data_IF_636192684777
#
_entry.id   IF_636192684777
#
_cell.length_a   1.000
_cell.length_b   1.000
_cell.length_c   1.000
_cell.angle_alpha   90.00
_cell.angle_beta   90.00
_cell.angle_gamma   90.00
#
_symmetry.space_group_name_H-M   'P 1'
#
loop_
_entity.id
_entity.type
_entity.pdbx_description
1 polymer ?
#
# COMPACT_ATOMS: atom_id res chain seq x y z
N UNK A 1 -34.01 7.63 5.61
CA UNK A 1 -33.52 8.22 5.98
C UNK A 1 -32.37 9.14 5.31
N UNK A 2 -32.11 10.04 4.94
CA UNK A 2 -30.33 10.06 4.37
C UNK A 2 -29.38 10.02 4.98
N UNK A 3 -28.26 9.70 4.56
CA UNK A 3 -27.20 9.70 4.73
C UNK A 3 -26.43 10.88 5.29
N UNK A 4 -25.73 10.63 7.13
CA UNK A 4 -25.34 11.47 7.69
C UNK A 4 -24.23 11.89 7.08
N UNK A 5 -23.46 11.42 5.87
CA UNK A 5 -22.63 12.07 4.53
C UNK A 5 -22.26 10.91 3.58
N UNK A 6 -22.12 11.89 2.64
CA UNK A 6 -21.35 11.00 0.75
C UNK A 6 -20.49 10.71 1.09
N UNK A 7 -19.66 9.71 1.47
CA UNK A 7 -18.56 9.13 1.18
C UNK A 7 -18.16 9.57 -0.49
N UNK A 8 -16.60 10.15 -0.88
CA UNK A 8 -16.25 10.32 -1.91
C UNK A 8 -15.33 9.57 -2.92
N UNK A 9 -14.20 9.65 -1.56
CA UNK A 9 -13.05 8.88 -2.24
C UNK A 9 -11.85 8.71 -0.69
N UNK A 10 -10.96 7.49 -0.71
CA UNK A 10 -10.02 7.34 0.86
C UNK A 10 -9.24 8.76 -0.34
N UNK A 11 -8.47 9.72 0.63
CA UNK A 11 -7.49 10.61 0.73
C UNK A 11 -6.17 9.94 0.84
N UNK A 12 -6.22 9.91 2.32
CA UNK A 12 -5.27 8.72 2.80
C UNK A 12 -5.42 7.70 3.81
N UNK A 13 -4.74 7.13 4.09
CA UNK A 13 -4.83 6.40 5.04
C UNK A 13 -3.39 6.51 6.40
N UNK A 14 -3.06 5.52 6.85
CA UNK A 14 -2.27 5.38 8.63
C UNK A 14 -1.80 4.38 8.32
N UNK A 15 -0.70 3.98 8.05
CA UNK A 15 0.05 2.67 8.78
C UNK A 15 1.01 3.16 10.21
N UNK A 16 1.07 1.91 10.74
CA UNK A 16 1.88 1.85 12.04
C UNK A 16 2.94 1.00 11.47
N UNK A 17 3.94 1.31 11.83
CA UNK A 17 5.40 0.65 10.89
C UNK A 17 6.35 0.65 12.19
N UNK A 18 6.90 -0.35 12.14
CA UNK A 18 8.41 -0.81 13.63
C UNK A 18 9.33 0.00 12.92
N UNK A 19 9.29 0.53 11.48
CA UNK A 19 10.59 1.29 11.38
C UNK A 19 10.31 2.24 9.87
N UNK A 20 9.86 3.78 10.24
CA UNK A 20 9.95 4.60 9.51
C UNK A 20 10.81 4.82 8.11
N UNK A 21 11.85 4.53 8.31
CA UNK A 21 13.00 4.68 7.06
C UNK A 21 12.97 3.23 6.44
N UNK A 22 13.07 1.70 7.04
CA UNK A 22 12.51 0.32 6.04
C UNK A 22 11.33 0.87 5.43
N UNK A 23 10.40 1.46 6.22
CA UNK A 23 9.06 1.34 5.18
C UNK A 23 9.14 2.53 3.94
N UNK A 24 9.90 3.71 4.40
CA UNK A 24 9.87 4.41 3.23
C UNK A 24 11.04 3.62 2.14
N UNK A 25 11.66 3.32 2.11
CA UNK A 25 13.04 2.54 1.58
C UNK A 25 12.32 1.12 0.97
N UNK A 26 11.26 0.78 1.43
CA UNK A 26 10.58 -0.10 0.14
C UNK A 26 9.33 0.63 -0.45
N UNK A 27 8.41 1.56 0.15
CA UNK A 27 7.67 1.89 -0.81
C UNK A 27 7.87 3.03 -1.81
N UNK A 28 9.39 3.39 -1.23
CA UNK A 28 9.96 4.31 -2.98
C UNK A 28 10.29 3.49 -3.56
N UNK A 29 11.02 1.87 -3.21
CA UNK A 29 10.98 1.20 -4.37
C UNK A 29 10.08 0.49 -5.01
N UNK A 30 9.03 1.25 -4.55
CA UNK A 30 7.83 0.60 -5.57
C UNK A 30 7.21 2.08 -5.98
N UNK A 31 8.10 3.30 -5.95
CA UNK A 31 8.21 4.28 -6.99
C UNK A 31 6.95 5.57 -6.77
N UNK A 32 6.60 4.75 -5.01
CA UNK A 32 6.27 6.26 -4.23
C UNK A 32 6.86 7.12 -4.03
N UNK A 33 6.93 8.69 -3.75
CA UNK A 33 7.60 9.79 -3.03
C UNK A 33 7.53 10.24 -1.78
N UNK A 34 8.72 9.65 -1.09
CA UNK A 34 8.73 10.26 0.14
C UNK A 34 8.74 11.97 0.88
N UNK A 35 7.73 11.87 1.43
CA UNK A 35 7.27 13.76 1.68
C UNK A 35 7.58 13.69 3.18
N UNK A 36 8.72 14.16 3.74
CA UNK A 36 8.19 14.59 5.20
C UNK A 36 7.64 16.08 5.25
N UNK A 37 6.79 16.07 6.08
CA UNK A 37 5.89 17.73 6.44
C UNK A 37 5.78 17.39 8.06
N UNK A 38 5.35 18.63 8.23
CA UNK A 38 5.40 19.55 9.93
C UNK A 38 6.41 18.93 10.80
N UNK A 39 5.89 18.67 11.68
CA UNK A 39 6.76 17.95 13.63
C UNK A 39 7.01 16.62 13.33
N UNK A 40 8.32 16.61 12.26
CA UNK A 40 8.48 14.89 12.14
C UNK A 40 7.32 14.25 11.23
N UNK A 41 6.83 14.24 11.22
CA UNK A 41 6.00 13.23 9.89
C UNK A 41 6.34 13.06 8.27
N UNK A 42 5.98 12.17 8.33
CA UNK A 42 6.62 11.02 7.33
C UNK A 42 5.18 10.84 6.12
N UNK A 43 5.06 11.15 5.31
CA UNK A 43 4.36 10.32 3.94
C UNK A 43 4.55 9.83 3.25
N UNK A 44 4.19 8.68 2.43
CA UNK A 44 4.33 8.25 0.99
C UNK A 44 3.57 8.55 -0.19
N UNK A 45 3.69 9.42 -1.23
CA UNK A 45 2.29 9.77 -1.70
C UNK A 45 2.48 9.14 -3.44
N UNK A 46 1.80 8.70 -4.05
CA UNK A 46 1.26 7.53 -5.12
C UNK A 46 -0.05 8.73 -5.60
N UNK A 47 -0.16 9.22 -6.99
CA UNK A 47 -0.63 9.64 -7.69
C UNK A 47 -1.48 10.72 -6.90
N UNK A 48 -2.93 11.01 -6.40
CA UNK A 48 -3.47 12.40 -5.91
C UNK A 48 -3.48 11.64 -4.29
N UNK A 49 -2.89 10.53 -3.66
CA UNK A 49 -3.29 9.94 -2.63
C UNK A 49 -1.86 9.77 -1.34
N UNK A 50 -2.20 9.75 -0.35
CA UNK A 50 -1.01 9.11 0.48
C UNK A 50 -1.14 8.51 1.48
N UNK A 51 -0.23 7.88 1.79
CA UNK A 51 -0.02 7.01 3.17
C UNK A 51 0.82 7.83 4.15
N UNK A 52 -0.16 8.16 5.31
CA UNK A 52 0.73 8.62 6.93
C UNK A 52 1.52 7.54 7.14
N UNK A 53 3.06 7.90 7.78
CA UNK A 53 3.60 7.03 8.98
C UNK A 53 3.77 7.22 10.12
N UNK A 54 3.07 5.78 10.75
CA UNK A 54 3.21 6.49 12.22
C UNK A 54 4.43 5.51 12.77
N UNK A 55 5.15 5.44 13.68
CA UNK A 55 6.23 4.58 14.40
C UNK A 55 5.46 3.71 15.68
N UNK A 56 5.31 2.72 15.36
CA UNK A 56 4.68 1.75 16.53
C UNK A 56 5.41 2.69 18.11
N UNK A 57 4.94 2.72 18.91
CA UNK A 57 5.39 2.81 20.43
C UNK A 57 5.36 4.57 20.28
N UNK A 58 5.26 5.38 19.04
CA UNK A 58 5.42 6.85 19.15
C UNK A 58 4.63 7.11 17.75
N UNK A 59 3.30 6.75 18.21
CA UNK A 59 2.27 7.11 17.18
C UNK A 59 1.63 8.58 17.78
N UNK A 60 1.15 9.31 16.55
CA UNK A 60 0.47 10.65 16.90
C UNK A 60 -0.97 10.04 16.99
N UNK A 61 -1.18 11.56 18.00
CA UNK A 61 -2.68 11.36 18.44
C UNK A 61 -3.77 12.25 17.64
N UNK A 62 -5.21 11.55 17.28
CA UNK A 62 -5.73 10.30 17.69
C UNK A 62 -5.38 9.91 16.75
N UNK A 63 -5.18 8.13 16.65
CA UNK A 63 -4.93 7.18 16.03
C UNK A 63 -6.21 6.05 16.38
N UNK A 64 -6.11 5.10 15.39
CA UNK A 64 -6.98 3.93 15.24
C UNK A 64 -6.90 3.07 16.89
N UNK A 65 -7.67 2.25 17.60
CA UNK A 65 -7.64 2.04 18.90
C UNK A 65 -6.67 0.55 18.89
N UNK A 66 -6.13 0.23 17.65
CA UNK A 66 -5.08 -0.64 17.59
C UNK A 66 -4.34 -0.49 16.72
N UNK A 67 -3.75 0.42 16.42
CA UNK A 67 -2.50 1.00 15.66
C UNK A 67 -1.69 -0.40 15.92
N UNK A 68 -1.25 -1.24 15.08
CA UNK A 68 -0.20 -1.99 15.03
C UNK A 68 -0.07 -2.45 13.63
N UNK A 69 1.79 -2.94 13.78
CA UNK A 69 1.80 -2.95 12.34
C UNK A 69 1.74 -4.53 11.91
N UNK A 70 1.43 -4.80 10.77
CA UNK A 70 1.16 -5.58 9.90
C UNK A 70 -0.34 -6.41 9.66
N UNK A 71 -0.88 -4.76 9.91
CA UNK A 71 -2.41 -5.28 10.07
C UNK A 71 -3.23 -4.57 8.74
N UNK A 72 -2.32 -3.48 7.61
CA UNK A 72 -2.74 -3.76 6.74
C UNK A 72 -3.10 -4.97 5.57
N UNK A 73 -3.89 -4.48 4.55
CA UNK A 73 -4.47 -4.72 3.57
C UNK A 73 -4.90 -4.32 2.03
N UNK A 74 -3.65 -3.75 1.62
CA UNK A 74 -3.92 -2.71 0.51
C UNK A 74 -3.73 -3.26 -0.82
N UNK A 75 -4.74 -2.74 -1.82
CA UNK A 75 -4.68 -3.09 -3.65
C UNK A 75 -4.07 -2.00 -4.19
N UNK A 76 -3.33 -1.50 -4.51
CA UNK A 76 -2.64 -0.26 -5.50
C UNK A 76 -2.74 -0.80 -6.82
N UNK A 77 -3.45 0.25 -7.77
CA UNK A 77 -3.33 0.29 -9.07
C UNK A 77 -2.22 0.81 -9.45
N UNK A 78 -1.48 -0.04 -10.72
CA UNK A 78 0.27 0.68 -10.84
C UNK A 78 -0.19 0.14 -12.48
N UNK A 79 0.46 1.42 -12.70
CA UNK A 79 0.46 1.77 -14.30
C UNK A 79 1.94 0.66 -15.15
N UNK A 80 2.41 0.57 -14.63
CA UNK A 80 3.46 -0.63 -15.09
C UNK A 80 2.77 -2.48 -14.77
N UNK A 81 2.39 -3.08 -16.49
CA UNK A 81 1.98 -4.33 -16.30
C UNK A 81 2.41 -5.03 -15.21
N UNK A 82 1.61 -6.06 -14.51
CA UNK A 82 1.37 -6.86 -13.44
C UNK A 82 2.57 -7.87 -13.66
N UNK A 83 2.76 -8.47 -14.96
CA UNK A 83 3.85 -9.77 -15.76
C UNK A 83 5.10 -8.59 -15.47
N UNK A 84 4.74 -7.70 -16.04
CA UNK A 84 6.50 -6.87 -15.49
C UNK A 84 7.11 -7.09 -14.33
N UNK A 85 5.92 -6.36 -13.49
CA UNK A 85 5.80 -6.27 -11.95
C UNK A 85 6.73 -7.46 -11.31
N UNK A 86 5.99 -8.84 -11.74
CA UNK A 86 6.18 -10.42 -11.44
C UNK A 86 7.57 -10.70 -11.69
N UNK A 87 7.79 -10.12 -12.64
CA UNK A 87 9.29 -10.75 -13.22
C UNK A 87 10.38 -9.47 -12.45
N UNK A 88 10.18 -8.58 -12.33
CA UNK A 88 11.17 -7.83 -11.40
C UNK A 88 10.90 -7.75 -10.25
N UNK A 89 9.96 -8.10 -9.01
CA UNK A 89 10.08 -8.86 -8.18
C UNK A 89 10.61 -10.55 -8.30
N UNK A 90 10.92 -11.02 -9.07
CA UNK A 90 11.68 -12.39 -9.13
C UNK A 90 13.07 -12.56 -9.42
N UNK A 91 13.60 -11.21 -10.00
CA UNK A 91 14.87 -11.25 -10.11
C UNK A 91 15.51 -10.40 -8.95
N UNK A 92 14.53 -9.87 -8.36
CA UNK A 92 15.18 -9.42 -6.97
C UNK A 92 15.04 -9.84 -5.74
N UNK A 93 14.59 -11.21 -5.84
CA UNK A 93 14.67 -12.21 -4.76
C UNK A 93 13.77 -11.95 -3.44
N UNK A 94 12.35 -11.05 -4.03
CA UNK A 94 11.38 -10.65 -3.38
C UNK A 94 10.33 -12.01 -2.96
N UNK A 95 10.12 -11.92 -2.34
CA UNK A 95 8.93 -13.17 -1.76
C UNK A 95 7.72 -12.99 -2.16
N UNK A 96 7.06 -13.94 -3.66
CA UNK A 96 5.58 -13.35 -4.09
C UNK A 96 4.96 -14.47 -3.21
N UNK A 97 3.66 -14.06 -3.07
CA UNK A 97 2.95 -15.01 -2.46
C UNK A 97 1.95 -15.64 -3.66
N UNK A 98 0.57 -16.39 -2.91
CA UNK A 98 0.28 -17.26 -4.34
C UNK A 98 0.74 -18.01 -5.16
N UNK A 99 1.48 -18.76 -4.57
CA UNK A 99 2.35 -19.32 -6.06
C UNK A 99 3.20 -18.70 -6.59
N UNK A 100 3.79 -17.51 -6.59
CA UNK A 100 4.52 -16.51 -7.36
C UNK A 100 3.98 -16.24 -8.63
N UNK A 101 2.97 -16.13 -8.86
CA UNK A 101 2.22 -16.02 -10.01
C UNK A 101 0.89 -15.03 -9.99
N UNK A 102 0.74 -13.98 -11.73
CA UNK A 102 -0.12 -13.17 -11.51
C UNK A 102 -1.63 -13.95 -11.23
N UNK A 103 -2.48 -13.60 -10.45
CA UNK A 103 -4.14 -14.13 -10.70
C UNK A 103 -4.43 -12.87 -10.84
N UNK A 104 -5.86 -13.59 -10.96
CA UNK A 104 -7.71 -12.99 -11.04
C UNK A 104 -8.15 -12.34 -10.08
N UNK A 105 -8.75 -11.41 -9.72
CA UNK A 105 -9.06 -10.42 -8.72
C UNK A 105 -10.32 -9.80 -9.07
N UNK A 106 -11.14 -9.42 -8.19
CA UNK A 106 -12.24 -8.90 -8.50
C UNK A 106 -11.52 -7.32 -7.74
N UNK A 107 -11.36 -6.23 -8.43
CA UNK A 107 -11.41 -5.46 -7.79
C UNK A 107 -12.60 -4.46 -7.93
N UNK A 108 -12.54 -2.86 -7.16
CA UNK A 108 -13.74 -2.03 -6.68
C UNK A 108 -14.51 -1.52 -8.72
N UNK A 109 -13.72 -1.65 -9.76
CA UNK A 109 -14.23 -1.15 -11.04
C UNK A 109 -14.50 -2.38 -11.92
N UNK A 110 -14.18 -3.52 -11.93
CA UNK A 110 -13.81 -4.86 -12.85
C UNK A 110 -12.83 -5.58 -11.86
N UNK A 111 -12.64 -6.44 -13.16
CA UNK A 111 -11.47 -7.33 -13.05
C UNK A 111 -10.33 -7.19 -12.85
N UNK A 112 -9.35 -7.74 -11.55
CA UNK A 112 -8.31 -7.06 -11.85
C UNK A 112 -7.18 -8.57 -12.22
N UNK A 113 -5.72 -7.96 -12.78
CA UNK A 113 -4.62 -8.79 -12.79
C UNK A 113 -3.62 -8.25 -11.21
N UNK A 114 -3.21 -9.09 -10.51
CA UNK A 114 -2.69 -9.48 -9.20
C UNK A 114 -1.56 -10.19 -8.89
N UNK A 115 -0.73 -9.56 -8.42
CA UNK A 115 0.51 -9.83 -7.38
C UNK A 115 0.35 -9.25 -6.33
N UNK A 116 1.02 -10.54 -5.31
CA UNK A 116 0.67 -9.94 -3.80
C UNK A 116 2.23 -10.30 -3.15
N UNK A 117 2.35 -9.25 -2.51
CA UNK A 117 3.93 -9.17 -1.68
C UNK A 117 3.09 -9.00 -0.05
N UNK A 118 4.76 -9.19 0.80
CA UNK A 118 4.69 -8.60 2.02
C UNK A 118 5.61 -7.14 2.36
N UNK A 119 5.03 -6.13 2.44
CA UNK A 119 5.90 -5.03 3.10
C UNK A 119 7.13 -5.74 4.69
N UNK A 120 7.93 -4.75 4.72
CA UNK A 120 9.05 -4.81 6.03
C UNK A 120 8.15 -5.50 7.19
N UNK A 121 6.86 -4.61 7.53
CA UNK A 121 5.96 -5.02 8.86
C UNK A 121 4.58 -6.21 8.53
N UNK A 122 4.78 -6.64 7.34
CA UNK A 122 3.86 -8.23 6.93
C UNK A 122 2.69 -7.90 6.29
N UNK A 123 2.73 -6.38 6.65
CA UNK A 123 1.36 -5.98 5.40
C UNK A 123 1.12 -6.54 4.36
N UNK A 124 -0.43 -7.05 3.75
CA UNK A 124 -0.40 -7.78 2.71
C UNK A 124 -0.58 -6.81 1.35
N UNK A 125 0.58 -7.02 0.70
CA UNK A 125 0.20 -5.56 -0.37
C UNK A 125 -0.24 -6.32 -1.80
N UNK A 126 -1.12 -5.70 -2.38
CA UNK A 126 -1.30 -6.20 -3.38
C UNK A 126 -0.97 -5.16 -4.86
N UNK A 127 -0.42 -5.65 -5.73
CA UNK A 127 0.38 -4.62 -6.79
C UNK A 127 -1.03 -5.22 -8.31
N UNK A 128 -1.80 -4.32 -8.79
CA UNK A 128 -3.03 -4.70 -9.87
C UNK A 128 -2.67 -3.68 -11.34
N UNK A 129 -3.30 -4.83 -12.32
CA UNK A 129 -3.78 -3.74 -13.14
C UNK A 129 -5.26 -4.27 -13.64
N UNK A 130 -6.04 -3.37 -13.46
CA UNK A 130 -7.43 -3.76 -14.94
C UNK A 130 -7.13 -4.23 -15.85
N UNK A 131 -8.04 -5.27 -16.02
CA UNK A 131 -7.95 -6.08 -17.24
C UNK A 131 -8.74 -5.00 -18.48
N UNK A 132 -8.00 -4.53 -19.36
CA UNK A 132 -8.99 -3.95 -20.11
C UNK A 132 -10.26 -4.98 -20.88
N UNK A 133 -12.04 -4.35 -20.94
CA UNK A 133 -12.66 -5.21 -21.45
C UNK A 133 -12.49 -5.31 -22.82
#
# INVERSE_FOLDING_TARGET
MSPIAQVQSIDHVVLTCKSIPDTIAFYTSLGMEHEPFGEGRNALKFGTQKINLHQAGAEFEPKATLAKPGTADLCFIVSTNVDEVLGKLKREGIEILEGGQVVTRTGARGQLRSVYMRDPDGNLIELSNYTEE
#
